data_IF_489142623189
#
_entry.id   IF_489142623189
#
_cell.length_a   1.000
_cell.length_b   1.000
_cell.length_c   1.000
_cell.angle_alpha   90.00
_cell.angle_beta   90.00
_cell.angle_gamma   90.00
#
_symmetry.space_group_name_H-M   'P 1'
#
loop_
_entity.id
_entity.type
_entity.pdbx_description
1 polymer ?
#
# COMPACT_ATOMS: atom_id res chain seq x y z
N UNK A 1 -23.82 20.76 8.46
CA UNK A 1 -24.29 19.82 9.58
C UNK A 1 -24.07 18.53 9.54
N UNK A 2 -24.00 17.97 10.96
CA UNK A 2 -22.99 16.47 11.10
C UNK A 2 -23.44 15.43 10.66
N UNK A 3 -23.09 14.72 9.76
CA UNK A 3 -24.01 13.47 9.47
C UNK A 3 -23.83 12.51 10.04
N UNK A 4 -25.04 11.70 10.08
CA UNK A 4 -25.19 10.23 10.88
C UNK A 4 -24.31 9.30 10.52
N UNK A 5 -23.15 8.98 10.69
CA UNK A 5 -22.55 8.03 10.67
C UNK A 5 -22.51 6.80 10.69
N UNK A 6 -23.31 6.39 12.13
CA UNK A 6 -24.58 5.00 12.17
C UNK A 6 -24.91 4.53 11.32
N UNK A 7 -25.93 5.38 11.14
CA UNK A 7 -27.08 5.44 9.70
C UNK A 7 -26.56 5.05 7.95
N UNK A 8 -25.20 5.98 8.07
CA UNK A 8 -24.82 5.66 6.96
C UNK A 8 -24.02 4.24 6.83
N UNK A 9 -23.19 4.25 7.35
CA UNK A 9 -22.75 2.52 7.90
C UNK A 9 -23.86 1.43 8.25
N UNK A 10 -24.91 1.95 8.57
CA UNK A 10 -25.85 0.18 7.99
C UNK A 10 -26.79 0.71 6.79
N UNK A 11 -26.77 1.55 6.51
CA UNK A 11 -27.14 1.78 5.07
C UNK A 11 -26.55 1.26 3.82
N UNK A 12 -25.12 1.69 4.06
CA UNK A 12 -24.11 0.85 3.14
C UNK A 12 -24.15 -0.68 3.05
N UNK A 13 -24.30 -0.90 4.92
CA UNK A 13 -24.26 -2.55 5.04
C UNK A 13 -25.31 -3.05 4.18
N UNK A 14 -26.93 -2.71 4.27
CA UNK A 14 -27.61 -3.27 3.57
C UNK A 14 -27.37 -3.69 1.99
N UNK A 15 -26.86 -2.33 1.67
CA UNK A 15 -26.30 -2.27 0.12
C UNK A 15 -25.47 -3.34 -0.56
N UNK A 16 -24.63 -3.66 0.47
CA UNK A 16 -23.62 -5.14 0.70
C UNK A 16 -24.08 -6.16 0.66
N UNK A 17 -25.12 -6.21 1.11
CA UNK A 17 -26.21 -7.61 1.24
C UNK A 17 -26.44 -7.93 0.11
N UNK A 18 -27.31 -6.78 -0.48
CA UNK A 18 -27.74 -6.69 -1.37
C UNK A 18 -26.76 -6.88 -2.98
N UNK A 19 -25.40 -6.95 -2.83
CA UNK A 19 -24.47 -7.16 -3.81
C UNK A 19 -24.56 -5.12 -4.71
N UNK A 20 -24.91 -4.55 -4.02
CA UNK A 20 -25.34 -3.31 -4.23
C UNK A 20 -23.77 -2.39 -4.19
N UNK A 21 -22.88 -3.08 -4.69
CA UNK A 21 -21.42 -2.14 -3.99
C UNK A 21 -21.36 -1.04 -4.44
N UNK A 22 -21.35 -0.54 -5.81
CA UNK A 22 -21.48 0.99 -5.95
C UNK A 22 -22.49 1.95 -5.27
N UNK A 23 -23.68 1.61 -4.37
CA UNK A 23 -24.28 2.36 -3.61
C UNK A 23 -23.73 2.31 -2.42
N UNK A 24 -23.43 1.24 -2.12
CA UNK A 24 -22.16 1.13 -0.25
C UNK A 24 -21.05 2.23 -0.93
N UNK A 25 -20.34 2.32 -2.07
CA UNK A 25 -19.62 3.10 -1.58
C UNK A 25 -19.89 4.45 -2.06
N UNK A 26 -21.17 4.90 -2.24
CA UNK A 26 -21.49 6.60 -2.46
C UNK A 26 -22.21 6.64 -1.31
N UNK A 27 -22.02 5.91 -0.18
CA UNK A 27 -22.77 6.03 1.26
C UNK A 27 -21.11 6.43 1.89
N UNK A 28 -20.31 5.47 2.17
CA UNK A 28 -19.04 5.82 2.63
C UNK A 28 -18.45 6.86 2.25
N UNK A 29 -18.46 7.13 1.05
CA UNK A 29 -17.56 8.43 0.46
C UNK A 29 -18.26 9.84 1.11
N UNK A 30 -19.60 9.37 1.83
CA UNK A 30 -19.97 10.92 2.16
C UNK A 30 -19.82 10.84 3.94
N UNK A 31 -19.54 10.20 4.32
CA UNK A 31 -18.02 9.37 5.69
C UNK A 31 -17.04 10.43 5.33
N UNK A 32 -15.74 9.95 4.12
CA UNK A 32 -15.12 10.70 3.98
C UNK A 32 -14.71 11.88 3.52
N UNK A 33 -15.93 12.35 2.66
CA UNK A 33 -16.28 14.32 2.67
C UNK A 33 -16.38 14.49 3.77
N UNK A 34 -17.08 14.16 4.90
CA UNK A 34 -16.63 14.81 6.29
C UNK A 34 -15.50 14.46 6.93
N UNK A 35 -14.83 13.24 6.76
CA UNK A 35 -13.76 13.40 7.40
C UNK A 35 -12.54 12.19 6.38
N UNK A 36 -11.76 13.45 5.57
CA UNK A 36 -11.00 12.82 4.28
C UNK A 36 -9.89 11.98 5.17
N UNK A 37 -9.50 12.13 6.68
CA UNK A 37 -8.32 11.35 7.06
C UNK A 37 -9.11 10.25 7.35
N UNK A 38 -10.58 9.58 7.54
CA UNK A 38 -10.86 8.26 7.86
C UNK A 38 -10.57 6.97 7.27
N UNK A 39 -9.43 6.40 7.48
CA UNK A 39 -8.53 5.60 6.82
C UNK A 39 -9.24 4.73 6.83
N UNK A 40 -10.10 4.26 8.12
CA UNK A 40 -11.06 2.69 8.20
C UNK A 40 -12.11 2.67 6.95
N UNK A 41 -12.55 3.66 6.97
CA UNK A 41 -14.03 4.21 5.86
C UNK A 41 -13.27 4.02 4.35
N UNK A 42 -12.06 4.70 3.95
CA UNK A 42 -11.31 4.45 2.76
C UNK A 42 -10.86 3.25 2.59
N UNK A 43 -10.59 2.50 3.73
CA UNK A 43 -9.97 0.85 3.37
C UNK A 43 -11.59 0.15 2.91
N UNK A 44 -12.70 0.44 3.70
CA UNK A 44 -13.43 -0.07 2.85
C UNK A 44 -14.14 -0.08 1.63
N UNK A 45 -13.88 1.18 1.14
CA UNK A 45 -14.23 1.74 -0.47
C UNK A 45 -12.97 1.06 -0.96
N UNK A 46 -12.25 0.85 -0.73
CA UNK A 46 -11.00 0.10 -1.59
C UNK A 46 -11.30 -1.10 -1.78
N UNK A 47 -11.87 -1.43 -0.96
CA UNK A 47 -11.98 -3.05 -0.38
C UNK A 47 -13.20 -3.39 -1.63
N UNK A 48 -13.82 -2.34 -1.50
CA UNK A 48 -15.18 -2.62 -2.53
C UNK A 48 -15.15 -2.11 -4.01
N UNK A 49 -14.28 -1.27 -4.13
CA UNK A 49 -13.67 -0.89 -5.17
C UNK A 49 -13.17 -2.35 -5.89
N UNK A 50 -12.30 -2.98 -5.21
CA UNK A 50 -11.56 -4.00 -5.58
C UNK A 50 -12.87 -5.35 -6.29
N UNK A 51 -13.83 -5.25 -5.18
CA UNK A 51 -15.02 -6.20 -5.29
C UNK A 51 -15.60 -5.87 -6.93
N UNK A 52 -15.45 -4.57 -7.20
CA UNK A 52 -16.03 -4.21 -7.95
C UNK A 52 -15.29 -4.63 -9.97
N UNK A 53 -14.04 -4.57 -9.33
CA UNK A 53 -12.93 -5.33 -10.15
C UNK A 53 -12.92 -3.77 -10.84
N UNK A 54 -12.44 -2.76 -10.28
CA UNK A 54 -12.33 -1.69 -10.55
C UNK A 54 -11.18 -0.96 -9.99
N UNK A 55 -9.83 -1.69 -10.67
CA UNK A 55 -8.81 -1.84 -9.60
C UNK A 55 -7.59 -0.53 -9.76
N UNK A 56 -7.48 -0.05 -11.26
CA UNK A 56 -6.90 1.47 -10.74
C UNK A 56 -7.71 2.55 -9.53
N UNK A 57 -8.47 2.48 -9.26
CA UNK A 57 -9.31 3.08 -7.97
C UNK A 57 -9.60 2.53 -7.13
N UNK A 58 -9.17 1.77 -6.90
CA UNK A 58 -8.96 0.42 -5.63
C UNK A 58 -7.42 0.65 -5.08
N UNK A 59 -6.41 0.55 -6.09
CA UNK A 59 -5.24 0.99 -5.78
C UNK A 59 -5.06 2.47 -5.05
N UNK A 60 -5.37 3.46 -6.13
CA UNK A 60 -5.22 4.88 -5.80
C UNK A 60 -5.93 5.21 -4.65
N UNK A 61 -6.91 4.24 -3.82
CA UNK A 61 -7.65 4.56 -2.36
C UNK A 61 -6.82 3.81 -1.75
N UNK A 62 -6.35 2.82 -1.94
CA UNK A 62 -5.59 2.16 -0.96
C UNK A 62 -3.99 2.84 -0.64
N UNK A 63 -3.77 3.59 -2.06
CA UNK A 63 -2.65 4.21 -1.58
C UNK A 63 -2.63 5.39 -0.27
N UNK A 64 -4.20 6.02 -0.74
CA UNK A 64 -4.07 7.04 0.58
C UNK A 64 -4.18 6.72 1.94
N UNK A 65 -4.57 5.44 2.15
CA UNK A 65 -4.67 4.20 3.26
C UNK A 65 -3.61 4.52 3.68
N UNK A 66 -2.81 3.64 2.97
CA UNK A 66 -1.53 3.78 3.76
C UNK A 66 -0.85 4.90 3.90
N UNK A 67 -0.51 5.42 3.30
CA UNK A 67 0.20 6.98 3.17
C UNK A 67 -0.22 7.56 4.96
N UNK A 68 -1.38 7.82 5.07
CA UNK A 68 -2.02 8.02 6.00
C UNK A 68 -1.97 6.95 7.33
N UNK A 69 -1.78 6.00 6.80
CA UNK A 69 -1.41 5.08 8.12
C UNK A 69 0.33 5.24 8.35
N UNK A 70 1.67 5.55 7.44
CA UNK A 70 2.25 5.84 7.74
C UNK A 70 2.85 6.74 8.18
N UNK A 71 1.80 8.13 8.05
CA UNK A 71 1.84 9.49 8.41
C UNK A 71 1.58 9.33 10.10
N UNK A 72 0.79 8.52 10.64
CA UNK A 72 0.36 7.98 12.06
C UNK A 72 1.62 7.18 12.75
N UNK A 73 2.37 6.52 12.21
CA UNK A 73 3.42 5.62 12.72
C UNK A 73 2.41 4.38 12.48
N UNK A 74 1.88 3.89 11.87
CA UNK A 74 1.34 2.68 12.10
C UNK A 74 1.82 1.70 10.84
N UNK A 75 3.32 1.77 11.05
CA UNK A 75 3.87 0.99 10.17
C UNK A 75 3.32 -0.61 9.61
N UNK A 76 2.94 -1.00 10.71
CA UNK A 76 2.17 -2.94 10.10
C UNK A 76 1.17 -3.16 9.09
N UNK A 77 0.22 -1.75 9.72
CA UNK A 77 -0.92 -1.51 9.45
C UNK A 77 -0.46 -0.89 7.35
N UNK A 78 0.50 -0.36 7.53
CA UNK A 78 1.06 0.50 6.13
C UNK A 78 1.69 -0.92 5.42
N UNK A 79 2.13 -1.30 5.87
CA UNK A 79 3.12 -2.76 4.87
C UNK A 79 1.82 -3.44 4.35
N UNK A 80 1.00 -3.80 5.30
CA UNK A 80 -0.24 -4.74 4.38
C UNK A 80 -0.65 -4.18 3.74
N UNK A 81 -1.29 -2.96 3.33
CA UNK A 81 -1.90 -1.90 2.49
C UNK A 81 -1.00 -2.04 1.38
N UNK A 82 0.18 -1.64 1.60
CA UNK A 82 1.53 -1.59 0.32
C UNK A 82 1.20 -2.70 -0.74
N UNK A 83 1.58 -4.15 0.47
CA UNK A 83 1.52 -5.31 -0.11
C UNK A 83 0.17 -5.74 -1.07
N UNK A 84 -1.01 -5.19 -0.70
CA UNK A 84 -1.95 -6.06 -1.15
C UNK A 84 -1.88 -4.87 -2.25
N UNK A 85 -1.45 -3.67 -2.46
CA UNK A 85 -1.67 -3.10 -3.85
C UNK A 85 -0.65 -3.51 -4.87
N UNK A 86 0.74 -4.14 -4.40
CA UNK A 86 1.75 -4.73 -5.12
C UNK A 86 1.08 -6.35 -5.92
N UNK A 87 -0.10 -7.19 -4.77
CA UNK A 87 -0.55 -8.13 -5.42
C UNK A 87 -1.69 -7.46 -6.82
N UNK A 88 -2.73 -6.77 -6.64
CA UNK A 88 -2.96 -6.36 -6.96
C UNK A 88 -2.77 -5.91 -8.43
N UNK A 89 -1.57 -4.82 -8.30
CA UNK A 89 -0.96 -4.35 -9.20
C UNK A 89 -0.11 -5.58 -10.53
N UNK A 90 -0.02 -6.69 -9.64
CA UNK A 90 0.84 -7.49 -10.19
C UNK A 90 0.06 -8.82 -11.16
N UNK A 91 -1.22 -8.83 -10.26
CA UNK A 91 -2.79 -9.80 -10.90
C UNK A 91 -3.18 -9.36 -11.95
N UNK A 92 -3.50 -8.23 -11.93
CA UNK A 92 -4.74 -7.46 -12.26
C UNK A 92 -4.14 -6.37 -13.50
N UNK A 93 -3.38 -5.42 -12.66
CA UNK A 93 -3.31 -4.11 -13.67
C UNK A 93 -1.40 -3.82 -13.72
N UNK A 94 -0.93 -4.95 -14.62
CA UNK A 94 0.84 -4.56 -14.41
C UNK A 94 0.93 -3.64 -15.34
N UNK A 95 -0.01 -3.54 -16.37
CA UNK A 95 1.06 -1.93 -17.24
C UNK A 95 1.17 -0.91 -15.69
N UNK A 96 0.41 -0.92 -14.78
CA UNK A 96 0.82 0.65 -13.60
C UNK A 96 1.87 0.01 -12.81
N UNK A 97 2.68 -1.11 -13.13
CA UNK A 97 3.83 -1.36 -12.18
C UNK A 97 4.64 -0.05 -12.12
N UNK A 98 5.08 0.22 -13.23
CA UNK A 98 6.17 1.66 -13.09
C UNK A 98 5.15 2.43 -12.68
N UNK A 99 3.82 2.65 -12.45
CA UNK A 99 3.23 3.98 -11.77
C UNK A 99 3.73 4.11 -10.23
N UNK A 100 3.87 2.57 -9.41
CA UNK A 100 3.76 1.88 -8.25
C UNK A 100 5.20 1.73 -7.54
N UNK A 101 5.60 1.52 -8.62
CA UNK A 101 7.15 1.52 -8.23
C UNK A 101 8.26 2.14 -7.03
N UNK A 102 7.50 2.71 -6.45
CA UNK A 102 7.85 3.90 -5.59
C UNK A 102 7.74 2.97 -3.68
N UNK A 103 6.72 2.49 -4.28
CA UNK A 103 6.43 1.13 -3.16
C UNK A 103 7.27 0.42 -2.19
N UNK A 104 8.07 0.08 -3.41
CA UNK A 104 9.20 -0.88 -3.08
C UNK A 104 10.08 -0.27 -2.35
N UNK A 105 10.85 0.69 -2.79
CA UNK A 105 11.60 1.69 -1.29
C UNK A 105 11.09 1.99 -0.21
N UNK A 106 9.57 2.20 -0.36
CA UNK A 106 8.93 2.56 0.75
C UNK A 106 8.66 1.48 1.76
N UNK A 107 8.41 0.27 1.20
CA UNK A 107 8.37 -0.94 2.11
C UNK A 107 9.81 -1.12 2.40
N UNK A 108 10.93 -1.60 2.10
CA UNK A 108 12.28 -1.35 1.98
C UNK A 108 12.38 -0.66 3.46
N UNK A 109 12.24 0.50 3.88
CA UNK A 109 12.56 1.72 4.47
C UNK A 109 11.77 1.78 5.45
N UNK A 110 10.32 1.28 5.45
CA UNK A 110 9.44 0.79 6.49
C UNK A 110 10.21 -0.16 7.05
N UNK A 111 10.22 -1.34 6.70
CA UNK A 111 11.17 -2.60 7.30
C UNK A 111 12.34 -2.16 8.16
N UNK A 112 13.22 -1.66 7.80
CA UNK A 112 14.63 -0.86 8.12
C UNK A 112 14.18 -0.29 9.41
N UNK A 113 12.98 0.69 8.99
CA UNK A 113 12.92 1.61 10.65
C UNK A 113 12.57 0.73 11.76
N UNK A 114 11.71 -0.50 11.37
CA UNK A 114 11.31 -1.24 12.64
C UNK A 114 12.00 -2.75 12.73
N UNK A 115 13.53 -2.43 12.59
CA UNK A 115 14.06 -3.30 12.51
C UNK A 115 14.11 -4.66 12.29
N UNK A 116 13.24 -4.75 11.53
CA UNK A 116 13.20 -6.11 9.91
C UNK A 116 14.21 -6.47 8.88
N UNK A 117 15.13 -6.90 9.66
CA UNK A 117 16.57 -6.75 8.48
C UNK A 117 15.88 -7.57 7.35
N UNK A 118 16.11 -9.20 7.54
CA UNK A 118 15.81 -10.07 7.07
C UNK A 118 14.66 -9.16 5.96
N UNK A 119 13.43 -8.80 5.63
CA UNK A 119 12.61 -8.16 5.12
C UNK A 119 12.98 -6.86 4.79
N UNK A 120 13.71 -6.13 4.98
CA UNK A 120 14.08 -5.04 4.44
C UNK A 120 15.44 -5.35 3.78
N UNK A 121 16.44 -6.61 3.84
CA UNK A 121 17.16 -6.61 2.87
C UNK A 121 16.69 -7.50 1.25
N UNK A 122 15.81 -8.10 1.38
CA UNK A 122 14.76 -8.71 0.52
C UNK A 122 14.13 -7.80 -0.65
N UNK A 123 13.39 -6.69 0.07
CA UNK A 123 12.77 -5.56 -0.31
C UNK A 123 13.92 -5.00 -0.87
N UNK A 124 14.72 -4.29 -0.59
CA UNK A 124 15.83 -3.48 -1.17
C UNK A 124 16.68 -4.51 -2.41
N UNK A 125 16.84 -5.95 -2.24
CA UNK A 125 16.88 -6.51 -3.48
C UNK A 125 15.84 -6.75 -4.55
N UNK A 126 15.10 -6.89 -4.45
CA UNK A 126 13.71 -6.51 -5.31
C UNK A 126 13.86 -5.16 -6.32
N UNK A 127 14.06 -4.06 -5.30
CA UNK A 127 14.19 -2.45 -6.09
C UNK A 127 15.44 -2.73 -6.67
N UNK A 128 17.01 -3.15 -6.31
CA UNK A 128 18.00 -3.61 -6.75
C UNK A 128 17.67 -4.30 -8.24
N UNK A 129 17.05 -5.23 -8.49
CA UNK A 129 16.98 -5.97 -9.29
C UNK A 129 16.24 -5.45 -10.20
N UNK A 130 15.08 -4.45 -10.25
CA UNK A 130 14.54 -3.97 -11.13
C UNK A 130 14.91 -2.37 -11.29
N UNK A 131 15.95 -2.11 -10.88
CA UNK A 131 17.03 -1.07 -11.21
C UNK A 131 17.75 -1.10 -12.60
N UNK A 132 18.50 -2.68 -12.15
CA UNK A 132 19.43 -3.42 -13.22
C UNK A 132 18.62 -3.59 -14.38
N UNK A 133 17.50 -4.40 -14.46
CA UNK A 133 16.30 -4.34 -15.40
C UNK A 133 15.99 -3.24 -16.23
N UNK A 134 15.93 -2.16 -15.45
CA UNK A 134 15.63 -0.64 -16.07
C UNK A 134 16.70 -0.03 -16.67
N UNK A 135 18.09 -0.53 -16.42
CA UNK A 135 19.12 -0.26 -17.01
C UNK A 135 19.98 1.08 -15.89
N UNK A 136 19.57 1.17 -15.02
CA UNK A 136 20.18 2.42 -13.77
C UNK A 136 20.70 1.14 -12.72
N UNK A 137 22.09 1.13 -13.33
CA UNK A 137 22.87 0.65 -12.52
C UNK A 137 23.61 1.33 -11.44
N UNK A 138 24.02 2.41 -11.87
CA UNK A 138 24.46 3.48 -10.49
C UNK A 138 23.24 3.28 -9.42
N UNK A 139 22.35 3.45 -9.71
CA UNK A 139 21.36 3.89 -8.75
C UNK A 139 20.91 1.65 -7.72
N UNK A 140 21.07 0.96 -8.51
CA UNK A 140 21.42 -0.01 -8.14
C UNK A 140 22.68 -0.29 -7.12
N UNK A 141 23.90 -0.04 -7.48
CA UNK A 141 25.06 -0.20 -6.74
C UNK A 141 24.65 1.06 -5.50
N UNK A 142 23.92 2.08 -5.83
CA UNK A 142 23.54 3.07 -4.29
C UNK A 142 22.80 1.71 -3.38
N UNK A 143 21.79 1.51 -3.67
CA UNK A 143 21.00 0.17 -3.28
C UNK A 143 21.55 -0.69 -2.37
N UNK A 144 22.60 -1.63 -3.49
CA UNK A 144 23.18 -3.13 -3.21
C UNK A 144 24.72 -2.42 -1.69
N UNK A 145 25.00 -1.14 -1.44
CA UNK A 145 25.95 -0.08 -0.79
C UNK A 145 25.29 -0.55 0.45
N UNK A 146 23.67 0.03 0.06
CA UNK A 146 22.50 -0.20 1.13
C UNK A 146 22.25 -1.10 2.35
N UNK A 147 22.38 -1.98 1.38
CA UNK A 147 22.42 -3.38 1.77
C UNK A 147 23.49 -3.88 2.57
N UNK A 148 24.38 -3.81 2.02
CA UNK A 148 25.76 -4.42 3.03
C UNK A 148 26.16 -3.58 4.02
N UNK A 149 25.50 -2.17 4.46
CA UNK A 149 25.57 -1.26 5.62
C UNK A 149 24.46 -2.31 6.39
N UNK A 150 23.12 -2.14 6.31
CA UNK A 150 22.09 -2.93 6.80
C UNK A 150 22.47 -4.01 8.01
N UNK A 151 23.53 -5.01 6.85
CA UNK A 151 23.82 -6.09 7.35
C UNK A 151 25.36 -6.08 7.66
N UNK A 152 25.29 -4.97 8.47
CA UNK A 152 27.05 -4.84 8.86
C UNK A 152 27.48 -5.61 10.10
N UNK A 153 26.11 -6.09 10.74
CA UNK A 153 26.59 -6.52 11.74
C UNK A 153 26.73 -7.89 12.05
N UNK A 154 26.72 -8.75 10.45
CA UNK A 154 26.74 -9.90 10.32
C UNK A 154 28.08 -10.18 8.86
N UNK A 155 29.24 -10.43 9.76
CA UNK A 155 30.27 -10.95 8.34
C UNK A 155 30.61 -11.40 7.83
N UNK A 156 29.83 -12.61 8.11
CA UNK A 156 29.99 -14.02 7.33
C UNK A 156 29.01 -13.74 5.73
N UNK A 157 28.09 -13.12 5.61
CA UNK A 157 27.16 -12.79 4.02
C UNK A 157 28.44 -11.75 3.60
N UNK A 158 29.35 -11.56 3.76
CA UNK A 158 29.89 -10.86 2.73
C UNK A 158 31.46 -11.33 2.37
N UNK A 159 31.31 -11.99 2.98
CA UNK A 159 32.70 -13.08 2.22
C UNK A 159 31.83 -13.73 1.14
#
# INVERSE_FOLDING_TARGET
MAIDREKIFQTAQKYIERKRYDRAIAEYQRIVQDDPNDARTLLKIGDLQARLRAYPEAIATYDRVAQHYTAQGMSLKAIAVYKQIREIVRKHVPELADRYAYIGPRLAEIYTELGLTSDALAAWDEVATRLLKAGRDREAVDVFRHMVQLDGGNPLPHL
#
